data_IF_369291477243
#
_entry.id   IF_369291477243
#
_cell.length_a   1.000
_cell.length_b   1.000
_cell.length_c   1.000
_cell.angle_alpha   90.00
_cell.angle_beta   90.00
_cell.angle_gamma   90.00
#
_symmetry.space_group_name_H-M   'P 1'
#
loop_
_entity.id
_entity.type
_entity.pdbx_description
1 polymer ?
#
# COMPACT_ATOMS: atom_id res chain seq x y z
N UNK A 1 4.59 -38.94 37.35
CA UNK A 1 5.81 -37.43 36.93
C UNK A 1 5.61 -36.87 35.45
N UNK A 2 5.81 -37.72 34.48
CA UNK A 2 5.87 -37.79 32.92
C UNK A 2 4.89 -36.55 32.04
N UNK A 3 3.77 -37.20 32.59
CA UNK A 3 2.53 -36.31 31.96
C UNK A 3 2.30 -35.13 32.75
N UNK A 4 2.36 -34.40 33.77
CA UNK A 4 2.56 -33.57 34.27
C UNK A 4 3.68 -32.55 34.06
N UNK A 5 5.18 -33.08 33.77
CA UNK A 5 5.86 -32.27 33.20
C UNK A 5 5.77 -31.44 31.79
N UNK A 6 5.23 -33.02 31.30
CA UNK A 6 4.83 -32.70 29.78
C UNK A 6 3.74 -31.58 29.93
N UNK A 7 2.50 -30.98 30.86
CA UNK A 7 2.00 -30.28 30.61
C UNK A 7 2.72 -29.31 31.19
N UNK A 8 3.06 -28.55 32.13
CA UNK A 8 4.28 -27.67 32.53
C UNK A 8 5.21 -27.19 30.91
N UNK A 9 5.74 -27.66 30.58
CA UNK A 9 6.42 -27.85 29.35
C UNK A 9 5.77 -26.88 28.39
N UNK A 10 4.71 -27.55 28.35
CA UNK A 10 3.47 -27.25 26.89
C UNK A 10 2.89 -25.91 27.53
N UNK A 11 2.66 -25.37 28.84
CA UNK A 11 2.23 -24.05 29.48
C UNK A 11 3.22 -23.24 28.84
N UNK A 12 4.59 -23.35 29.64
CA UNK A 12 5.88 -22.73 29.18
C UNK A 12 6.21 -22.19 27.74
N UNK A 13 5.79 -23.11 26.56
CA UNK A 13 5.70 -23.19 25.32
C UNK A 13 4.94 -22.04 24.98
N UNK A 14 3.50 -21.72 25.50
CA UNK A 14 2.36 -20.78 24.77
C UNK A 14 3.01 -19.50 24.77
N UNK A 15 3.57 -18.54 25.28
CA UNK A 15 4.00 -17.43 25.49
C UNK A 15 4.74 -17.39 24.11
N UNK A 16 5.90 -17.88 23.70
CA UNK A 16 6.71 -18.19 22.53
C UNK A 16 5.48 -18.37 21.65
N UNK A 17 4.48 -19.43 21.14
CA UNK A 17 4.10 -19.46 20.29
C UNK A 17 2.74 -18.22 20.24
N UNK A 18 2.51 -18.02 20.84
CA UNK A 18 1.73 -16.82 20.52
C UNK A 18 2.30 -15.71 20.20
N UNK A 19 4.00 -15.28 20.51
CA UNK A 19 4.70 -14.50 20.23
C UNK A 19 4.98 -14.59 18.45
N UNK A 20 5.19 -15.55 17.97
CA UNK A 20 5.82 -16.41 16.80
C UNK A 20 4.22 -16.61 16.25
N UNK A 21 2.58 -16.50 16.54
CA UNK A 21 1.81 -16.64 16.09
C UNK A 21 1.31 -14.99 15.59
N UNK A 22 1.61 -13.72 16.23
CA UNK A 22 1.69 -12.83 16.04
C UNK A 22 2.30 -12.13 15.26
N UNK A 23 3.57 -12.69 15.26
CA UNK A 23 4.15 -12.28 14.34
C UNK A 23 4.28 -12.54 12.77
N UNK A 24 4.10 -14.16 12.62
CA UNK A 24 3.27 -14.39 11.29
C UNK A 24 1.93 -13.72 10.36
N UNK A 25 1.39 -13.43 11.73
CA UNK A 25 0.16 -12.91 11.49
C UNK A 25 0.30 -11.36 10.77
N UNK A 26 0.76 -10.54 11.44
CA UNK A 26 1.49 -9.20 11.57
C UNK A 26 1.95 -9.04 9.81
N UNK A 27 2.93 -10.54 9.64
CA UNK A 27 4.01 -10.19 8.49
C UNK A 27 2.38 -10.17 7.00
N UNK A 28 1.92 -11.67 7.35
CA UNK A 28 0.69 -11.65 6.05
C UNK A 28 0.26 -10.62 6.20
N UNK A 29 -0.89 -10.27 7.01
CA UNK A 29 -1.12 -8.56 6.97
C UNK A 29 -0.83 -7.51 6.40
N UNK A 30 0.40 -7.26 6.35
CA UNK A 30 1.11 -6.10 5.98
C UNK A 30 1.13 -6.51 4.27
N UNK A 31 1.68 -7.68 3.77
CA UNK A 31 1.39 -8.44 2.28
C UNK A 31 0.02 -7.95 1.55
N UNK A 32 -1.00 -8.50 2.87
CA UNK A 32 -2.59 -7.83 1.70
C UNK A 32 -2.34 -6.60 1.82
N UNK A 33 -1.99 -5.44 2.54
CA UNK A 33 -2.02 -3.92 2.52
C UNK A 33 -1.48 -3.53 1.69
N UNK A 34 0.06 -4.63 1.54
CA UNK A 34 0.65 -3.42 0.40
C UNK A 34 0.03 -3.81 -0.94
N UNK A 35 -0.53 -5.03 -1.52
CA UNK A 35 -1.33 -5.75 -2.53
C UNK A 35 -2.20 -5.19 -2.82
N UNK A 36 -3.34 -4.89 -1.73
CA UNK A 36 -4.13 -3.35 -1.88
C UNK A 36 -3.92 -2.08 -2.18
N UNK A 37 -2.62 -1.34 -1.44
CA UNK A 37 -1.87 -0.30 -1.67
C UNK A 37 -1.51 -0.47 -3.37
N UNK A 38 -1.18 -1.16 -3.72
CA UNK A 38 -0.52 -1.22 -5.21
C UNK A 38 -1.49 -1.38 -5.96
N UNK A 39 -2.96 -1.71 -5.77
CA UNK A 39 -4.12 -2.63 -6.80
C UNK A 39 -4.65 -0.93 -6.87
N UNK A 40 -4.34 -0.19 -6.07
CA UNK A 40 -5.13 1.41 -5.68
C UNK A 40 -4.51 2.12 -6.79
N UNK A 41 -3.44 2.03 -7.26
CA UNK A 41 -2.86 2.67 -8.56
C UNK A 41 -3.10 2.30 -9.87
N UNK A 42 -3.71 3.55 -10.05
CA UNK A 42 -3.93 3.31 -12.04
C UNK A 42 -4.98 3.65 -12.08
N UNK A 43 -5.95 3.58 -11.03
CA UNK A 43 -7.38 3.90 -11.47
C UNK A 43 -7.80 4.67 -10.19
N UNK A 44 -8.45 5.62 -11.07
CA UNK A 44 -9.54 6.69 -10.05
C UNK A 44 -10.15 6.07 -8.77
N UNK A 45 -9.94 6.33 -7.37
CA UNK A 45 -10.40 5.57 -6.29
C UNK A 45 -11.75 6.28 -6.00
N UNK A 46 -12.96 5.56 -5.52
CA UNK A 46 -14.05 5.67 -4.67
C UNK A 46 -13.89 5.83 -3.22
N UNK A 47 -14.57 6.65 -2.35
CA UNK A 47 -14.58 7.12 -0.82
C UNK A 47 -14.42 5.41 -0.56
N UNK A 48 -13.68 5.76 0.66
CA UNK A 48 -13.27 4.43 1.75
C UNK A 48 -13.15 4.92 3.01
N UNK A 49 -13.96 4.26 4.05
CA UNK A 49 -14.30 5.43 5.18
C UNK A 49 -14.10 6.50 5.42
N UNK A 50 -13.43 7.02 5.98
CA UNK A 50 -12.99 8.66 6.14
C UNK A 50 -12.55 9.16 4.97
N UNK A 51 -11.96 8.32 4.02
CA UNK A 51 -11.32 8.82 3.22
C UNK A 51 -12.58 9.00 1.45
N UNK A 52 -12.01 10.92 1.33
CA UNK A 52 -12.76 10.95 -0.32
C UNK A 52 -12.52 10.16 -1.29
N UNK A 53 -13.37 10.49 -2.21
CA UNK A 53 -13.09 10.01 -3.41
C UNK A 53 -11.80 10.81 -4.23
N UNK A 54 -10.74 10.18 -5.18
CA UNK A 54 -9.98 10.93 -6.24
C UNK A 54 -10.95 11.58 -7.34
N UNK A 55 -10.43 13.35 -6.25
CA UNK A 55 -10.60 14.05 -7.44
C UNK A 55 -10.18 13.87 -8.88
N UNK A 56 -11.14 13.74 -9.88
CA UNK A 56 -10.93 13.89 -11.35
C UNK A 56 -9.99 15.03 -11.74
N UNK A 57 -9.19 15.02 -12.63
CA UNK A 57 -8.59 16.33 -13.43
C UNK A 57 -9.58 16.78 -13.82
N UNK A 58 -9.50 18.07 -14.33
CA UNK A 58 -10.62 19.18 -14.96
C UNK A 58 -9.64 18.63 -16.43
N UNK A 59 -10.48 19.18 -17.73
CA UNK A 59 -9.75 18.84 -19.07
C UNK A 59 -8.61 19.90 -19.62
N UNK A 60 -8.59 20.71 -18.36
CA UNK A 60 -7.64 21.76 -19.26
C UNK A 60 -5.89 20.93 -18.51
N UNK A 61 -6.44 20.25 -17.00
CA UNK A 61 -5.11 19.67 -16.32
C UNK A 61 -4.74 18.88 -17.16
N UNK A 62 -5.56 17.84 -18.15
CA UNK A 62 -5.43 16.40 -18.80
C UNK A 62 -4.78 16.98 -20.22
N UNK A 63 -5.29 17.90 -20.89
CA UNK A 63 -4.41 18.63 -22.09
C UNK A 63 -3.07 18.76 -21.29
N UNK A 64 -2.69 19.46 -20.56
CA UNK A 64 -1.55 20.15 -20.07
C UNK A 64 -0.60 18.56 -19.63
N UNK A 65 -1.57 17.64 -19.14
CA UNK A 65 -0.29 16.23 -19.20
C UNK A 65 0.00 16.00 -20.80
N UNK A 66 -1.02 15.97 -22.00
CA UNK A 66 -0.79 15.57 -23.31
C UNK A 66 0.16 16.65 -23.62
N UNK A 67 0.74 17.71 -23.75
CA UNK A 67 1.51 18.38 -24.73
C UNK A 67 3.02 18.10 -23.95
N UNK A 68 3.77 18.34 -25.43
CA UNK A 68 4.78 18.02 -25.22
C UNK A 68 5.87 18.72 -24.33
N UNK A 69 7.10 18.31 -23.77
CA UNK A 69 8.23 19.35 -22.79
C UNK A 69 8.59 20.33 -23.37
N UNK A 70 8.66 20.03 -24.47
CA UNK A 70 9.49 21.13 -25.61
C UNK A 70 8.85 22.69 -25.09
N UNK A 71 8.15 23.01 -24.88
CA UNK A 71 7.73 24.07 -24.76
C UNK A 71 6.87 24.50 -26.14
N UNK A 72 6.91 23.81 -27.28
CA UNK A 72 6.78 23.89 -28.01
C UNK A 72 4.61 24.25 -28.38
N UNK A 73 3.97 24.26 -27.69
CA UNK A 73 2.78 23.95 -27.45
C UNK A 73 2.20 22.50 -28.30
N UNK A 74 2.96 22.00 -28.76
CA UNK A 74 2.50 20.82 -29.78
C UNK A 74 1.97 19.75 -28.84
N UNK A 75 1.14 18.15 -29.50
CA UNK A 75 0.65 17.30 -28.85
C UNK A 75 2.02 16.14 -28.60
N UNK A 76 2.40 15.87 -27.74
CA UNK A 76 2.91 14.11 -27.34
C UNK A 76 2.38 13.36 -28.53
N UNK A 77 2.92 12.34 -28.56
CA UNK A 77 2.48 11.18 -29.53
C UNK A 77 1.64 10.53 -28.07
N UNK A 78 1.37 10.79 -26.96
CA UNK A 78 0.42 10.35 -26.00
C UNK A 78 -0.68 11.06 -26.31
N UNK A 79 -0.56 12.33 -26.17
CA UNK A 79 -1.44 13.41 -26.15
C UNK A 79 -2.10 12.88 -28.07
N UNK A 80 -1.99 12.63 -29.09
CA UNK A 80 -2.46 12.34 -30.17
C UNK A 80 -3.43 10.86 -29.75
N UNK A 81 -2.61 10.25 -29.84
CA UNK A 81 -3.44 8.44 -29.05
C UNK A 81 -4.58 9.22 -28.18
N UNK A 82 -4.33 9.64 -27.28
CA UNK A 82 -5.63 10.57 -26.23
C UNK A 82 -6.68 11.06 -27.22
N UNK A 83 -6.65 11.70 -28.25
CA UNK A 83 -7.26 12.93 -28.70
C UNK A 83 -8.45 11.34 -29.56
N UNK A 84 -7.14 10.71 -30.16
CA UNK A 84 -7.82 9.71 -31.32
C UNK A 84 -9.40 8.70 -30.53
N UNK A 85 -8.86 8.25 -29.40
CA UNK A 85 -9.31 7.60 -28.79
C UNK A 85 -10.59 8.36 -27.98
N UNK A 86 -10.51 9.17 -27.47
CA UNK A 86 -11.73 9.84 -26.46
C UNK A 86 -12.67 11.21 -27.36
N UNK A 87 -12.09 11.54 -28.50
CA UNK A 87 -12.51 12.96 -29.63
C UNK A 87 -11.94 14.15 -28.83
N UNK A 88 -11.79 14.18 -27.48
CA UNK A 88 -11.95 15.57 -26.46
C UNK A 88 -11.27 15.22 -25.30
N UNK A 89 -10.38 16.00 -25.01
CA UNK A 89 -9.61 16.40 -23.81
C UNK A 89 -10.82 15.74 -22.03
N UNK A 90 -11.92 15.91 -22.10
CA UNK A 90 -12.66 14.76 -20.76
C UNK A 90 -12.15 15.36 -20.00
N UNK A 91 -12.96 14.89 -18.79
CA UNK A 91 -12.24 15.13 -17.31
C UNK A 91 -11.57 13.84 -17.13
N UNK A 92 -10.69 13.74 -16.45
CA UNK A 92 -9.64 12.74 -16.33
C UNK A 92 -10.00 11.35 -16.06
N UNK A 93 -9.47 10.58 -16.92
CA UNK A 93 -9.75 9.42 -17.17
C UNK A 93 -8.47 8.22 -16.49
N UNK A 94 -9.06 6.94 -16.22
CA UNK A 94 -7.68 6.04 -16.41
C UNK A 94 -6.16 6.11 -16.74
N UNK A 95 -6.70 6.87 -18.29
CA UNK A 95 -5.63 6.93 -19.46
C UNK A 95 -4.52 8.10 -18.96
N UNK A 96 -5.30 9.18 -17.94
CA UNK A 96 -4.43 10.28 -17.16
C UNK A 96 -4.21 9.82 -15.29
N UNK A 97 -4.59 9.13 -15.15
CA UNK A 97 -4.48 8.50 -13.82
C UNK A 97 -3.16 9.15 -13.32
N UNK A 98 -3.10 9.78 -11.93
CA UNK A 98 -2.10 10.44 -11.71
C UNK A 98 -0.76 9.36 -11.26
N UNK A 99 -1.48 8.23 -11.13
CA UNK A 99 -0.69 7.32 -10.25
C UNK A 99 -1.00 5.90 -11.42
N UNK A 100 -0.49 6.04 -12.82
CA UNK A 100 -0.51 5.26 -13.80
C UNK A 100 -0.05 3.78 -13.08
N UNK A 101 -0.53 2.90 -13.75
CA UNK A 101 -0.46 1.42 -12.68
C UNK A 101 0.94 0.91 -13.00
N UNK A 102 1.64 1.63 -14.22
CA UNK A 102 2.97 0.84 -15.10
C UNK A 102 3.87 1.51 -14.38
N UNK A 103 4.00 1.85 -12.91
CA UNK A 103 5.39 2.95 -12.54
C UNK A 103 6.22 2.37 -11.67
N UNK A 104 7.49 2.80 -11.06
CA UNK A 104 8.51 2.57 -10.41
C UNK A 104 7.70 3.14 -8.91
N UNK A 105 6.73 4.03 -8.79
CA UNK A 105 6.03 3.93 -7.28
C UNK A 105 5.36 2.59 -7.22
N UNK A 106 4.86 1.79 -7.84
CA UNK A 106 4.09 0.41 -6.96
C UNK A 106 5.13 -0.73 -7.19
N UNK A 107 6.22 -0.34 -7.67
CA UNK A 107 7.24 -1.62 -6.93
C UNK A 107 8.00 -1.09 -5.77
N UNK A 108 7.95 0.10 -5.63
CA UNK A 108 8.63 0.91 -4.28
C UNK A 108 7.94 0.99 -2.97
N UNK A 109 6.49 0.52 -3.40
CA UNK A 109 5.38 0.10 -2.24
C UNK A 109 5.89 -1.44 -1.77
N UNK A 110 6.35 -1.23 -0.41
CA UNK A 110 6.98 -2.47 0.26
C UNK A 110 6.87 -2.40 1.62
N UNK A 111 6.96 -3.55 2.08
CA UNK A 111 6.81 -3.43 3.65
C UNK A 111 7.87 -3.40 4.51
N UNK A 112 7.94 -3.32 5.51
CA UNK A 112 9.18 -3.19 6.53
C UNK A 112 8.80 -3.86 8.04
N UNK A 113 9.86 -4.73 7.85
CA UNK A 113 9.95 -5.43 9.73
C UNK A 113 10.95 -5.41 10.87
N UNK A 114 11.83 -4.28 10.38
CA UNK A 114 12.70 -4.14 11.58
C UNK A 114 12.49 -4.28 13.04
N UNK A 115 11.29 -3.41 13.11
CA UNK A 115 10.50 -3.44 14.24
C UNK A 115 9.78 -4.46 14.67
N UNK A 116 9.62 -5.74 14.12
CA UNK A 116 8.96 -6.44 14.43
C UNK A 116 9.08 -7.52 15.94
N UNK A 117 10.41 -7.66 15.81
CA UNK A 117 11.11 -8.39 17.05
C UNK A 117 10.65 -7.50 18.09
N UNK A 118 11.11 -6.39 18.30
CA UNK A 118 11.03 -5.32 19.12
C UNK A 118 10.10 -4.83 19.91
N UNK A 119 9.09 -4.16 18.58
CA UNK A 119 8.13 -3.69 19.11
C UNK A 119 6.43 -3.84 18.34
N UNK A 120 6.79 -5.45 17.68
CA UNK A 120 5.62 -6.13 17.28
C UNK A 120 5.00 -5.36 16.26
N UNK A 121 5.81 -4.24 15.42
CA UNK A 121 5.45 -3.78 14.49
C UNK A 121 5.55 -3.96 13.07
N UNK A 122 4.76 -3.99 11.66
CA UNK A 122 4.65 -4.11 10.76
C UNK A 122 4.86 -2.85 9.82
N UNK A 123 5.75 -2.27 9.04
CA UNK A 123 5.24 -1.00 8.42
C UNK A 123 4.88 -1.23 6.94
N UNK A 124 4.08 -1.07 6.41
CA UNK A 124 3.63 -0.76 4.76
C UNK A 124 4.04 0.87 4.52
N UNK A 125 4.62 1.04 3.61
CA UNK A 125 5.19 2.50 3.17
C UNK A 125 5.60 2.15 1.72
N UNK A 126 6.68 3.16 1.35
CA UNK A 126 6.74 3.44 -0.08
C UNK A 126 8.02 3.74 0.19
N UNK A 127 9.68 2.68 -0.42
CA UNK A 127 11.08 2.47 -0.10
C UNK A 127 11.64 3.90 -0.78
N UNK A 128 12.20 4.52 -0.10
CA UNK A 128 13.09 6.10 -0.43
C UNK A 128 13.96 5.66 -1.50
N UNK A 129 14.35 4.46 -1.67
CA UNK A 129 15.19 3.79 -2.38
C UNK A 129 17.10 4.61 -2.10
N UNK A 130 17.47 4.25 -2.51
CA UNK A 130 19.30 5.09 -2.64
C UNK A 130 19.73 6.00 -2.51
N UNK A 131 18.80 7.07 -3.33
CA UNK A 131 19.33 8.71 -2.87
C UNK A 131 18.87 9.31 -1.93
N UNK A 132 19.12 9.22 -0.89
CA UNK A 132 18.30 10.43 -0.16
C UNK A 132 18.59 11.71 -0.17
N UNK A 133 18.44 12.36 -1.29
CA UNK A 133 18.64 13.65 -1.55
C UNK A 133 17.43 14.44 -1.88
N UNK A 134 16.23 13.73 -1.45
CA UNK A 134 15.00 13.97 -1.32
C UNK A 134 14.25 14.76 -2.11
N UNK A 135 14.58 14.79 -3.37
CA UNK A 135 14.16 15.77 -4.62
C UNK A 135 13.79 14.18 -5.89
N UNK A 136 12.40 13.87 -6.06
CA UNK A 136 11.97 13.09 -7.04
C UNK A 136 12.39 11.19 -6.14
N UNK A 137 12.30 11.51 -5.01
CA UNK A 137 12.36 10.24 -4.84
C UNK A 137 10.84 8.89 -4.85
N UNK A 138 10.74 7.75 -5.01
CA UNK A 138 9.73 7.33 -5.40
C UNK A 138 9.17 7.66 -3.62
N UNK A 139 9.23 7.68 -2.41
CA UNK A 139 8.66 8.29 -1.65
C UNK A 139 8.45 9.64 -1.63
N UNK A 140 9.34 10.52 -1.93
CA UNK A 140 8.62 12.30 -2.43
C UNK A 140 7.62 11.96 -2.78
N UNK A 141 7.21 11.51 -3.61
CA UNK A 141 6.51 11.24 -4.96
C UNK A 141 5.44 11.09 -4.08
N UNK A 142 5.47 9.48 -3.65
CA UNK A 142 4.46 9.01 -2.79
C UNK A 142 3.60 10.01 -1.55
N UNK A 143 4.38 10.44 -0.96
CA UNK A 143 4.43 11.74 0.30
C UNK A 143 2.92 12.84 -0.19
N UNK A 144 3.77 13.18 -1.74
CA UNK A 144 3.07 14.39 -2.30
C UNK A 144 1.15 13.96 -2.90
N UNK A 145 1.30 12.36 -2.89
CA UNK A 145 0.11 11.87 -3.42
C UNK A 145 -0.47 11.54 -2.21
N UNK A 146 -0.16 10.84 -1.50
CA UNK A 146 -0.45 10.43 0.05
C UNK A 146 -1.60 11.35 0.60
N UNK A 147 -0.65 12.63 1.15
CA UNK A 147 -1.05 13.90 1.44
C UNK A 147 -1.49 14.56 1.04
N UNK A 148 -1.41 15.00 -0.34
CA UNK A 148 -1.88 16.62 -1.34
C UNK A 148 -0.25 16.99 -0.81
N UNK A 149 -0.63 18.09 -2.08
CA UNK A 149 0.40 19.11 -1.72
C UNK A 149 -0.35 20.55 -2.37
N UNK A 150 -0.22 21.31 -0.91
CA UNK A 150 -0.86 22.71 -1.03
C UNK A 150 -0.31 24.11 -2.28
N UNK A 151 0.74 23.88 -1.49
CA UNK A 151 2.02 25.14 -2.51
C UNK A 151 2.17 24.52 -4.08
N UNK A 152 1.71 23.43 -4.52
CA UNK A 152 1.25 22.74 -5.46
C UNK A 152 0.13 23.00 -6.38
N UNK A 153 -0.82 22.70 -5.41
CA UNK A 153 -2.37 22.30 -5.76
C UNK A 153 -2.80 21.62 -6.40
N UNK A 154 -1.74 20.23 -5.81
CA UNK A 154 -1.91 18.70 -5.88
C UNK A 154 -2.97 18.27 -4.89
N UNK A 155 -4.44 17.89 -5.28
CA UNK A 155 -5.47 17.21 -3.71
C UNK A 155 -4.68 16.01 -3.63
N UNK A 156 -4.89 15.80 -2.07
CA UNK A 156 -4.97 14.16 -1.34
C UNK A 156 -5.15 13.21 -2.34
N UNK A 157 -4.70 12.19 -2.23
CA UNK A 157 -5.06 11.06 -3.48
C UNK A 157 -4.64 9.81 -2.14
N UNK A 158 -4.85 9.44 -0.92
CA UNK A 158 -4.85 8.74 -0.45
C UNK A 158 -4.67 6.81 -1.35
N UNK A 159 -3.96 6.45 -1.42
CA UNK A 159 -4.03 4.61 -1.31
C UNK A 159 -3.33 3.85 -0.25
N UNK A 160 -2.28 4.40 0.31
CA UNK A 160 -1.80 3.28 1.58
C UNK A 160 -2.87 3.64 2.67
N UNK A 161 -3.10 4.42 3.38
CA UNK A 161 -4.26 4.51 4.62
C UNK A 161 -5.66 4.17 4.41
N UNK A 162 -6.23 4.33 3.14
CA UNK A 162 -7.65 3.86 3.13
C UNK A 162 -7.32 2.14 2.63
N UNK A 163 -5.93 1.50 1.95
CA UNK A 163 -5.58 0.38 1.55
C UNK A 163 -5.41 -1.01 3.37
N UNK A 164 -5.44 0.14 4.15
CA UNK A 164 -4.91 -0.01 5.35
C UNK A 164 -6.72 -0.55 6.15
N UNK A 165 -7.10 0.92 5.94
CA UNK A 165 -8.29 0.65 6.90
C UNK A 165 -9.90 0.38 5.67
N UNK A 166 -9.74 -0.48 4.47
CA UNK A 166 -10.16 -1.84 3.69
C UNK A 166 -9.65 -3.44 4.40
N UNK A 167 -8.83 -3.40 4.89
CA UNK A 167 -8.19 -4.38 5.01
C UNK A 167 -8.02 -4.50 6.61
N UNK A 168 -8.47 -3.83 8.10
CA UNK A 168 -9.16 -4.44 9.26
C UNK A 168 -9.23 -5.14 9.54
N UNK A 169 -10.63 -5.98 9.12
CA UNK A 169 -11.07 -7.06 9.04
C UNK A 169 -9.81 -8.76 8.40
N UNK A 170 -9.79 -8.51 7.22
CA UNK A 170 -8.75 -9.71 7.00
C UNK A 170 -7.13 -9.40 8.03
N UNK A 171 -6.94 -8.44 8.59
CA UNK A 171 -6.11 -8.30 9.67
C UNK A 171 -6.10 -8.51 10.25
N UNK A 172 -7.08 -9.12 11.00
CA UNK A 172 -7.46 -9.47 12.67
C UNK A 172 -8.06 -11.05 11.87
N UNK A 173 -8.29 -11.51 10.72
CA UNK A 173 -8.61 -13.23 10.20
C UNK A 173 -7.23 -13.05 10.38
N UNK A 174 -6.34 -12.59 9.77
CA UNK A 174 -5.05 -13.34 9.67
C UNK A 174 -3.82 -13.16 10.64
N UNK A 175 -4.03 -12.69 11.84
CA UNK A 175 -3.58 -12.74 13.18
C UNK A 175 -4.15 -13.60 13.75
N UNK A 176 -5.48 -13.61 13.84
CA UNK A 176 -6.12 -14.91 14.47
C UNK A 176 -5.75 -16.36 14.06
N UNK A 177 -5.76 -16.36 12.80
CA UNK A 177 -5.14 -17.42 12.12
C UNK A 177 -4.19 -18.21 12.53
N UNK A 178 -2.90 -16.87 12.25
CA UNK A 178 -1.58 -17.53 12.42
C UNK A 178 -1.19 -17.94 14.25
N UNK A 179 -2.19 -16.73 15.06
CA UNK A 179 -2.44 -17.62 16.52
C UNK A 179 -2.42 -18.92 16.67
N UNK A 180 -3.63 -19.09 16.35
CA UNK A 180 -4.57 -20.78 16.21
C UNK A 180 -3.59 -21.48 15.52
N UNK A 181 -2.56 -21.65 14.47
CA UNK A 181 -2.03 -22.22 14.09
C UNK A 181 -0.78 -22.37 14.66
N UNK A 182 -0.31 -21.35 15.61
CA UNK A 182 0.87 -22.03 16.72
C UNK A 182 0.83 -22.55 17.84
N UNK A 183 -0.97 -22.15 17.93
CA UNK A 183 -1.33 -22.79 19.52
C UNK A 183 -1.50 -23.91 19.06
N UNK A 184 -2.19 -24.89 18.24
CA UNK A 184 -2.29 -25.61 17.77
C UNK A 184 -1.35 -26.62 17.49
N UNK A 185 0.01 -26.14 16.75
CA UNK A 185 1.25 -26.84 16.98
C UNK A 185 1.78 -27.18 18.44
N UNK A 186 1.64 -26.59 19.38
CA UNK A 186 2.01 -27.06 20.41
C UNK A 186 1.61 -28.64 20.79
N UNK A 187 0.33 -28.92 20.48
CA UNK A 187 -0.66 -29.71 21.24
C UNK A 187 -0.20 -30.83 20.03
N UNK A 188 0.42 -30.71 19.19
CA UNK A 188 0.67 -32.11 18.06
C UNK A 188 2.39 -32.36 18.32
N UNK A 189 2.90 -31.80 19.12
CA UNK A 189 4.38 -32.03 19.11
C UNK A 189 5.04 -32.39 20.37
N UNK A 190 3.73 -32.20 21.27
CA UNK A 190 3.92 -33.08 22.41
C UNK A 190 3.64 -33.95 23.31
N UNK A 191 2.75 -34.88 22.11
CA UNK A 191 2.17 -36.10 23.39
C UNK A 191 3.06 -37.50 22.71
#
# INVERSE_FOLDING_TARGET
MSEFDALLRALQSIPGAADNGIKKGLKRAAVIVMGRAKNKLGTYQGSSGSFNAWAKLNPETVRKKHLSKSGSGRLSKAGKAYLQKHSSWGTGTNDDAPLVDTGHLRQAITTDYSDLDSHRVAYVGVAAGRNTAGKGSPSDYAAKHEFGDVSRRIPARPYLRPALEESRAQIKEEVSKALVQELRGLGRGGL
#
